data_IF_921632168689
#
_entry.id   IF_921632168689
#
_cell.length_a   1.000
_cell.length_b   1.000
_cell.length_c   1.000
_cell.angle_alpha   90.00
_cell.angle_beta   90.00
_cell.angle_gamma   90.00
#
_symmetry.space_group_name_H-M   'P 1'
#
loop_
_entity.id
_entity.type
_entity.pdbx_description
1 polymer ?
2 non-polymer ?
3 non-polymer ?
4 water ?
#
# COMPACT_ATOMS: atom_id res chain seq x y z
N UNK A 4 -9.34 -1.54 -19.28
CA UNK A 4 -8.41 -0.68 -18.48
C UNK A 4 -7.65 -1.55 -17.47
N UNK A 5 -6.39 -1.83 -17.77
CA UNK A 5 -5.56 -2.61 -16.86
C UNK A 5 -4.59 -1.67 -16.14
N UNK A 6 -4.41 -1.88 -14.84
CA UNK A 6 -3.56 -0.99 -14.03
C UNK A 6 -2.59 -1.76 -13.12
N UNK A 7 -1.29 -1.48 -13.27
CA UNK A 7 -0.26 -1.99 -12.36
C UNK A 7 -0.14 -1.06 -11.14
N UNK A 8 -0.22 -1.64 -9.94
CA UNK A 8 -0.10 -0.88 -8.70
C UNK A 8 0.96 -1.47 -7.78
N UNK A 9 1.71 -0.61 -7.10
CA UNK A 9 2.72 -1.06 -6.14
C UNK A 9 2.31 -0.70 -4.72
N UNK A 10 2.71 -1.55 -3.78
CA UNK A 10 2.46 -1.37 -2.35
C UNK A 10 3.81 -1.41 -1.62
N UNK A 11 4.30 -0.25 -1.19
CA UNK A 11 5.64 -0.15 -0.58
C UNK A 11 5.65 0.39 0.86
N UNK A 12 6.73 0.10 1.58
CA UNK A 12 6.91 0.49 2.98
C UNK A 12 7.88 -0.46 3.70
N UNK A 13 8.26 -0.12 4.93
CA UNK A 13 9.14 -0.99 5.75
C UNK A 13 8.58 -2.40 5.96
N UNK A 14 9.46 -3.35 6.29
CA UNK A 14 9.05 -4.72 6.57
C UNK A 14 8.03 -4.88 7.69
N UNK A 15 7.14 -5.86 7.53
CA UNK A 15 6.16 -6.26 8.56
C UNK A 15 4.99 -5.28 8.81
N UNK A 16 4.90 -4.22 8.01
CA UNK A 16 3.77 -3.27 8.12
C UNK A 16 2.42 -3.86 7.68
N UNK A 17 2.46 -4.95 6.91
CA UNK A 17 1.24 -5.62 6.45
C UNK A 17 0.96 -5.50 4.96
N UNK A 18 2.01 -5.28 4.16
CA UNK A 18 1.85 -5.07 2.70
C UNK A 18 1.31 -6.31 1.98
N UNK A 19 1.96 -7.46 2.18
CA UNK A 19 1.53 -8.71 1.56
C UNK A 19 0.15 -9.11 2.06
N UNK A 20 -0.10 -8.89 3.35
CA UNK A 20 -1.42 -9.15 3.93
C UNK A 20 -2.50 -8.33 3.22
N UNK A 21 -2.21 -7.05 2.98
CA UNK A 21 -3.15 -6.15 2.30
C UNK A 21 -3.53 -6.65 0.89
N UNK A 22 -2.54 -7.08 0.13
CA UNK A 22 -2.74 -7.63 -1.24
C UNK A 22 -3.55 -8.94 -1.20
N UNK A 23 -3.21 -9.82 -0.25
CA UNK A 23 -3.96 -11.06 -0.03
C UNK A 23 -5.42 -10.79 0.37
N UNK A 24 -5.63 -9.81 1.24
CA UNK A 24 -6.99 -9.45 1.66
C UNK A 24 -7.80 -8.96 0.46
N UNK A 25 -7.24 -8.04 -0.32
CA UNK A 25 -7.99 -7.42 -1.42
C UNK A 25 -8.32 -8.42 -2.54
N UNK A 26 -7.35 -9.26 -2.90
CA UNK A 26 -7.50 -10.13 -4.07
C UNK A 26 -8.03 -11.54 -3.78
N UNK A 27 -7.95 -11.99 -2.52
CA UNK A 27 -8.37 -13.34 -2.14
C UNK A 27 -9.42 -13.37 -1.03
N UNK A 28 -9.58 -12.25 -0.33
CA UNK A 28 -10.52 -12.14 0.79
C UNK A 28 -10.14 -12.94 2.02
N UNK A 29 -8.83 -13.06 2.26
CA UNK A 29 -8.32 -13.86 3.36
C UNK A 29 -7.41 -13.05 4.28
N UNK A 30 -7.27 -13.54 5.52
CA UNK A 30 -6.29 -13.05 6.49
C UNK A 30 -5.85 -14.24 7.35
N UNK A 31 -4.58 -14.62 7.23
CA UNK A 31 -4.03 -15.73 8.03
C UNK A 31 -3.25 -15.24 9.25
N UNK A 32 -2.89 -16.17 10.14
CA UNK A 32 -2.24 -15.82 11.41
C UNK A 32 -0.71 -15.83 11.39
N UNK A 33 -0.12 -16.11 10.23
CA UNK A 33 1.34 -16.21 10.09
C UNK A 33 2.08 -14.94 10.52
N UNK A 34 3.29 -15.10 11.05
CA UNK A 34 4.13 -13.95 11.41
C UNK A 34 4.65 -13.19 10.18
N UNK A 35 4.75 -13.88 9.05
CA UNK A 35 5.18 -13.28 7.79
C UNK A 35 4.39 -13.92 6.65
N UNK A 36 3.85 -13.10 5.75
CA UNK A 36 3.03 -13.60 4.63
C UNK A 36 3.83 -13.68 3.33
N UNK A 37 3.56 -14.70 2.52
CA UNK A 37 4.26 -14.89 1.25
C UNK A 37 3.27 -15.01 0.08
N UNK A 38 3.62 -14.38 -1.04
CA UNK A 38 2.89 -14.53 -2.30
C UNK A 38 3.81 -15.26 -3.29
N UNK A 39 3.28 -16.27 -3.97
CA UNK A 39 4.09 -17.16 -4.81
C UNK A 39 4.24 -16.74 -6.26
N UNK A 40 3.81 -15.53 -6.57
CA UNK A 40 3.87 -14.97 -7.92
C UNK A 40 4.19 -13.49 -7.81
N UNK A 41 4.43 -12.83 -8.95
CA UNK A 41 4.79 -11.41 -8.96
C UNK A 41 3.68 -10.48 -8.46
N UNK A 42 2.44 -10.86 -8.75
CA UNK A 42 1.27 -10.05 -8.40
C UNK A 42 -0.01 -10.88 -8.28
N UNK A 43 -0.93 -10.39 -7.45
CA UNK A 43 -2.30 -10.90 -7.40
C UNK A 43 -3.21 -9.90 -8.12
N UNK A 44 -4.41 -10.34 -8.50
CA UNK A 44 -5.26 -9.59 -9.41
C UNK A 44 -6.74 -9.54 -8.95
N UNK A 45 -7.41 -8.42 -9.21
CA UNK A 45 -8.87 -8.30 -9.00
C UNK A 45 -9.53 -7.49 -10.11
N UNK A 46 -10.67 -7.97 -10.60
CA UNK A 46 -11.39 -7.29 -11.69
C UNK A 46 -12.67 -6.65 -11.14
N UNK A 47 -12.81 -5.34 -11.38
CA UNK A 47 -13.90 -4.54 -10.78
C UNK A 47 -14.53 -3.59 -11.81
N UNK A 48 -15.72 -3.08 -11.51
CA UNK A 48 -16.37 -2.11 -12.38
C UNK A 48 -16.18 -0.71 -11.81
N UNK A 49 -15.62 0.19 -12.62
CA UNK A 49 -15.38 1.59 -12.23
C UNK A 49 -15.91 2.56 -13.29
N UNK A 50 -17.00 3.26 -12.95
CA UNK A 50 -17.60 4.30 -13.82
C UNK A 50 -17.82 3.86 -15.28
N UNK A 51 -18.49 2.71 -15.46
CA UNK A 51 -18.75 2.11 -16.78
C UNK A 51 -17.52 1.54 -17.49
N UNK A 52 -16.43 1.37 -16.75
CA UNK A 52 -15.24 0.73 -17.29
C UNK A 52 -14.97 -0.56 -16.52
N UNK A 53 -14.55 -1.58 -17.25
CA UNK A 53 -14.10 -2.83 -16.67
C UNK A 53 -12.61 -2.73 -16.43
N UNK A 54 -12.24 -2.68 -15.15
CA UNK A 54 -10.86 -2.42 -14.74
C UNK A 54 -10.20 -3.67 -14.16
N UNK A 55 -8.96 -3.92 -14.56
CA UNK A 55 -8.21 -5.07 -14.04
C UNK A 55 -6.98 -4.60 -13.25
N UNK A 56 -7.06 -4.72 -11.92
CA UNK A 56 -6.00 -4.23 -11.03
C UNK A 56 -4.97 -5.30 -10.71
N UNK A 57 -3.70 -4.97 -10.94
CA UNK A 57 -2.61 -5.92 -10.71
C UNK A 57 -1.68 -5.38 -9.63
N UNK A 58 -1.77 -5.99 -8.44
CA UNK A 58 -1.03 -5.52 -7.25
C UNK A 58 0.24 -6.32 -7.01
N UNK A 59 1.38 -5.66 -7.21
CA UNK A 59 2.71 -6.26 -7.13
C UNK A 59 3.27 -6.32 -5.71
N UNK A 60 3.82 -7.47 -5.35
CA UNK A 60 4.41 -7.71 -4.02
C UNK A 60 5.95 -7.64 -4.03
N UNK A 61 6.51 -7.05 -2.97
CA UNK A 61 7.96 -6.83 -2.84
C UNK A 61 8.78 -8.08 -2.48
N UNK A 62 8.10 -9.16 -2.09
CA UNK A 62 8.74 -10.44 -1.75
C UNK A 62 9.76 -10.36 -0.59
N UNK A 63 9.50 -9.46 0.36
CA UNK A 63 10.31 -9.34 1.57
C UNK A 63 11.70 -8.77 1.37
N UNK A 64 11.97 -8.29 0.16
CA UNK A 64 13.31 -7.85 -0.23
C UNK A 64 13.69 -6.48 0.36
N UNK A 65 12.73 -5.82 1.00
CA UNK A 65 13.00 -4.56 1.71
C UNK A 65 13.85 -4.76 2.98
N UNK A 66 13.86 -5.98 3.52
CA UNK A 66 14.68 -6.29 4.69
C UNK A 66 16.11 -6.69 4.34
N UNK A 67 16.37 -6.89 3.05
CA UNK A 67 17.71 -7.24 2.56
C UNK A 67 18.30 -6.18 1.62
N UNK A 68 17.64 -5.02 1.53
CA UNK A 68 18.07 -3.91 0.66
C UNK A 68 18.25 -4.37 -0.80
N UNK A 69 17.22 -5.00 -1.37
CA UNK A 69 17.38 -5.69 -2.65
C UNK A 69 16.16 -5.71 -3.59
N UNK A 70 15.29 -4.70 -3.49
CA UNK A 70 14.14 -4.58 -4.40
C UNK A 70 14.64 -4.15 -5.79
N UNK A 71 14.29 -4.94 -6.80
CA UNK A 71 14.81 -4.73 -8.16
C UNK A 71 14.06 -3.64 -8.93
N UNK A 72 14.67 -3.18 -10.03
CA UNK A 72 14.10 -2.13 -10.87
C UNK A 72 12.80 -2.60 -11.53
N UNK A 73 12.73 -3.89 -11.84
CA UNK A 73 11.57 -4.51 -12.48
C UNK A 73 10.31 -4.41 -11.62
N UNK A 74 10.48 -4.46 -10.30
CA UNK A 74 9.34 -4.32 -9.40
C UNK A 74 8.56 -3.04 -9.69
N UNK A 75 9.27 -1.91 -9.77
CA UNK A 75 8.67 -0.58 -9.87
C UNK A 75 8.21 -0.20 -11.28
N UNK A 76 8.88 -0.74 -12.29
CA UNK A 76 8.65 -0.33 -13.68
C UNK A 76 7.22 -0.58 -14.15
N UNK A 77 6.60 0.45 -14.72
CA UNK A 77 5.25 0.34 -15.28
C UNK A 77 4.14 0.76 -14.33
N UNK A 78 4.49 0.97 -13.06
CA UNK A 78 3.51 1.34 -12.02
C UNK A 78 2.73 2.59 -12.41
N UNK A 79 1.41 2.51 -12.26
CA UNK A 79 0.48 3.61 -12.58
C UNK A 79 -0.24 4.12 -11.32
N UNK A 80 -0.09 3.40 -10.20
CA UNK A 80 -0.54 3.88 -8.88
C UNK A 80 0.28 3.27 -7.73
N UNK A 81 0.25 3.92 -6.55
CA UNK A 81 1.10 3.52 -5.42
C UNK A 81 0.42 3.66 -4.05
N UNK A 82 0.60 2.64 -3.21
CA UNK A 82 0.19 2.71 -1.80
C UNK A 82 1.45 2.79 -0.93
N UNK A 83 1.56 3.84 -0.12
CA UNK A 83 2.65 3.94 0.86
C UNK A 83 2.12 3.49 2.23
N UNK A 84 2.71 2.44 2.81
CA UNK A 84 2.18 1.86 4.05
C UNK A 84 3.15 2.00 5.24
N UNK A 85 2.63 2.47 6.38
CA UNK A 85 3.33 2.36 7.67
C UNK A 85 2.45 1.68 8.71
N UNK A 86 3.06 1.31 9.84
CA UNK A 86 2.37 0.60 10.91
C UNK A 86 2.15 1.47 12.16
N UNK A 87 0.94 1.38 12.71
CA UNK A 87 0.52 1.95 13.99
C UNK A 87 1.51 1.68 15.14
N UNK A 88 2.06 0.47 15.17
CA UNK A 88 2.91 0.04 16.29
C UNK A 88 4.41 0.08 15.99
N UNK A 89 4.79 0.75 14.90
CA UNK A 89 6.18 0.78 14.45
C UNK A 89 6.62 2.19 14.07
N UNK A 90 7.31 2.84 15.01
CA UNK A 90 7.79 4.22 14.86
C UNK A 90 8.71 4.42 13.64
N UNK A 91 9.62 3.48 13.39
CA UNK A 91 10.53 3.53 12.23
C UNK A 91 9.81 3.53 10.88
N UNK A 92 8.76 2.72 10.76
CA UNK A 92 8.01 2.63 9.49
C UNK A 92 7.36 3.95 9.08
N UNK A 93 6.88 4.72 10.07
CA UNK A 93 6.29 6.04 9.83
C UNK A 93 7.34 7.03 9.35
N UNK A 94 8.51 7.00 9.99
CA UNK A 94 9.61 7.90 9.66
C UNK A 94 10.20 7.67 8.26
N UNK A 95 10.06 6.44 7.75
CA UNK A 95 10.60 6.06 6.44
C UNK A 95 9.74 6.48 5.22
N UNK A 96 8.49 6.89 5.46
CA UNK A 96 7.51 7.09 4.37
C UNK A 96 7.93 8.01 3.22
N UNK A 97 8.54 9.16 3.54
CA UNK A 97 8.90 10.13 2.50
C UNK A 97 10.03 9.61 1.60
N UNK A 98 10.89 8.76 2.16
CA UNK A 98 11.97 8.12 1.41
C UNK A 98 11.45 7.05 0.45
N UNK A 99 10.45 6.29 0.90
CA UNK A 99 9.78 5.33 0.01
C UNK A 99 9.10 6.04 -1.16
N UNK A 100 8.53 7.22 -0.88
CA UNK A 100 7.89 8.04 -1.92
C UNK A 100 8.89 8.45 -3.00
N UNK A 101 10.09 8.87 -2.58
CA UNK A 101 11.17 9.24 -3.50
C UNK A 101 11.64 8.09 -4.38
N UNK A 102 11.76 6.89 -3.81
CA UNK A 102 12.16 5.69 -4.56
C UNK A 102 11.23 5.40 -5.74
N UNK A 103 9.93 5.58 -5.52
CA UNK A 103 8.90 5.40 -6.55
C UNK A 103 8.93 6.53 -7.59
N UNK A 104 8.94 7.78 -7.12
CA UNK A 104 9.04 8.96 -8.00
C UNK A 104 10.27 8.88 -8.91
N UNK A 105 11.40 8.45 -8.36
CA UNK A 105 12.64 8.27 -9.12
C UNK A 105 12.48 7.28 -10.28
N UNK A 106 11.61 6.29 -10.10
CA UNK A 106 11.42 5.23 -11.09
C UNK A 106 10.36 5.55 -12.14
N UNK A 107 9.20 6.04 -11.70
CA UNK A 107 8.03 6.21 -12.60
C UNK A 107 7.45 7.63 -12.64
N UNK A 108 8.05 8.55 -11.90
CA UNK A 108 7.56 9.92 -11.83
C UNK A 108 6.32 10.07 -10.96
N UNK A 109 5.47 11.02 -11.32
CA UNK A 109 4.27 11.30 -10.56
C UNK A 109 3.13 10.39 -11.00
N UNK A 110 2.61 9.62 -10.04
CA UNK A 110 1.48 8.72 -10.24
C UNK A 110 0.54 8.86 -9.04
N UNK A 111 -0.77 8.61 -9.22
CA UNK A 111 -1.71 8.64 -8.09
C UNK A 111 -1.25 7.78 -6.91
N UNK A 112 -1.26 8.37 -5.71
CA UNK A 112 -0.69 7.74 -4.51
C UNK A 112 -1.61 7.96 -3.30
N UNK A 113 -1.74 6.94 -2.45
CA UNK A 113 -2.43 7.09 -1.16
C UNK A 113 -1.51 6.72 0.01
N UNK A 114 -1.69 7.39 1.15
CA UNK A 114 -0.96 7.09 2.39
C UNK A 114 -1.83 6.25 3.32
N UNK A 115 -1.25 5.18 3.87
CA UNK A 115 -2.00 4.21 4.68
C UNK A 115 -1.32 3.91 6.04
N UNK A 116 -2.09 4.08 7.13
CA UNK A 116 -1.69 3.62 8.47
C UNK A 116 -2.41 2.31 8.79
N UNK A 117 -1.69 1.20 8.67
CA UNK A 117 -2.22 -0.14 8.94
C UNK A 117 -2.14 -0.49 10.44
N UNK A 118 -2.82 -1.57 10.82
CA UNK A 118 -2.82 -2.13 12.19
C UNK A 118 -3.50 -1.21 13.20
N UNK A 119 -4.50 -0.47 12.74
CA UNK A 119 -5.22 0.47 13.60
C UNK A 119 -6.04 -0.25 14.69
N UNK A 120 -6.18 -1.57 14.56
CA UNK A 120 -6.81 -2.40 15.60
C UNK A 120 -5.96 -2.48 16.87
N UNK A 121 -4.69 -2.10 16.75
CA UNK A 121 -3.77 -2.03 17.89
C UNK A 121 -3.48 -0.56 18.27
N UNK A 122 -4.54 0.24 18.37
CA UNK A 122 -4.43 1.68 18.61
C UNK A 122 -3.95 2.07 20.03
N UNK A 123 -4.17 1.20 21.02
CA UNK A 123 -3.75 1.49 22.39
C UNK A 123 -2.23 1.46 22.56
N UNK A 124 -1.54 0.80 21.62
CA UNK A 124 -0.07 0.72 21.64
C UNK A 124 0.56 1.52 20.49
N UNK A 125 -0.18 2.52 20.01
CA UNK A 125 0.26 3.40 18.93
C UNK A 125 1.50 4.21 19.28
N UNK A 126 2.41 4.29 18.31
CA UNK A 126 3.68 5.00 18.44
C UNK A 126 3.63 6.32 17.66
N UNK A 127 2.48 6.57 17.03
CA UNK A 127 2.26 7.75 16.20
C UNK A 127 0.97 8.45 16.62
N UNK A 128 1.06 9.74 16.91
CA UNK A 128 -0.11 10.56 17.24
C UNK A 128 -0.89 10.92 15.98
N UNK A 129 -2.20 11.13 16.12
CA UNK A 129 -3.05 11.51 14.98
C UNK A 129 -2.54 12.75 14.24
N UNK A 130 -2.16 13.78 15.01
CA UNK A 130 -1.67 15.04 14.45
C UNK A 130 -0.39 14.85 13.64
N UNK A 131 0.43 13.90 14.07
CA UNK A 131 1.64 13.51 13.36
C UNK A 131 1.31 12.88 12.01
N UNK A 132 0.37 11.94 12.00
CA UNK A 132 -0.05 11.27 10.76
C UNK A 132 -0.72 12.24 9.78
N UNK A 133 -1.53 13.15 10.30
CA UNK A 133 -2.22 14.17 9.49
C UNK A 133 -1.23 15.19 8.93
N UNK A 134 -0.26 15.58 9.75
CA UNK A 134 0.82 16.47 9.34
C UNK A 134 1.62 15.93 8.17
N UNK A 135 1.86 14.62 8.17
CA UNK A 135 2.53 13.98 7.03
C UNK A 135 1.67 14.01 5.76
N UNK A 136 0.39 13.64 5.89
CA UNK A 136 -0.53 13.66 4.75
C UNK A 136 -0.61 15.04 4.10
N UNK A 137 -0.75 16.09 4.92
CA UNK A 137 -0.79 17.48 4.43
C UNK A 137 0.46 17.84 3.62
N UNK A 138 1.62 17.52 4.19
CA UNK A 138 2.91 17.84 3.60
C UNK A 138 3.15 17.18 2.23
N UNK A 139 2.77 15.91 2.13
CA UNK A 139 2.94 15.15 0.90
C UNK A 139 1.75 15.34 -0.04
N UNK A 140 0.72 16.05 0.43
CA UNK A 140 -0.52 16.26 -0.33
C UNK A 140 -1.06 14.92 -0.82
N UNK A 141 -1.38 14.05 0.13
CA UNK A 141 -1.89 12.71 -0.17
C UNK A 141 -3.16 12.40 0.59
N UNK A 142 -4.06 11.67 -0.08
CA UNK A 142 -5.22 11.07 0.56
C UNK A 142 -4.74 10.07 1.62
N UNK A 143 -5.33 10.13 2.82
CA UNK A 143 -4.84 9.38 3.98
C UNK A 143 -5.91 8.45 4.54
N UNK A 144 -5.54 7.20 4.78
CA UNK A 144 -6.45 6.17 5.29
C UNK A 144 -5.95 5.54 6.59
N UNK A 145 -6.86 5.38 7.55
CA UNK A 145 -6.62 4.55 8.75
C UNK A 145 -7.20 3.17 8.50
N UNK A 146 -6.34 2.16 8.52
CA UNK A 146 -6.65 0.85 7.95
C UNK A 146 -6.42 -0.30 8.95
N UNK A 147 -7.26 -1.32 8.88
CA UNK A 147 -6.97 -2.61 9.52
C UNK A 147 -7.15 -3.75 8.52
N UNK A 148 -6.04 -4.32 8.04
CA UNK A 148 -6.11 -5.47 7.13
C UNK A 148 -6.78 -6.64 7.86
N UNK A 149 -6.42 -6.80 9.14
CA UNK A 149 -6.98 -7.84 10.01
C UNK A 149 -8.51 -7.83 10.05
N UNK A 150 -9.10 -6.66 10.28
CA UNK A 150 -10.56 -6.53 10.35
C UNK A 150 -11.23 -6.12 9.02
N UNK A 151 -10.44 -6.09 7.93
CA UNK A 151 -10.90 -5.64 6.60
C UNK A 151 -11.54 -4.25 6.63
N UNK A 152 -10.81 -3.29 7.19
CA UNK A 152 -11.29 -1.90 7.31
C UNK A 152 -10.42 -0.99 6.47
N UNK A 153 -11.04 -0.30 5.51
CA UNK A 153 -10.32 0.61 4.60
C UNK A 153 -9.19 -0.07 3.83
N UNK A 154 -9.52 -1.20 3.19
CA UNK A 154 -8.62 -1.85 2.25
C UNK A 154 -9.15 -1.63 0.82
N UNK A 155 -10.37 -2.11 0.56
CA UNK A 155 -10.98 -2.00 -0.76
C UNK A 155 -11.12 -0.55 -1.23
N UNK A 156 -11.40 0.34 -0.27
CA UNK A 156 -11.58 1.77 -0.51
C UNK A 156 -10.34 2.43 -1.14
N UNK A 157 -9.16 2.01 -0.69
CA UNK A 157 -7.90 2.56 -1.18
C UNK A 157 -7.70 2.30 -2.67
N UNK A 158 -7.88 1.04 -3.08
CA UNK A 158 -7.67 0.65 -4.48
C UNK A 158 -8.74 1.21 -5.43
N UNK A 159 -9.96 1.33 -4.93
CA UNK A 159 -11.05 1.97 -5.68
C UNK A 159 -10.72 3.45 -5.94
N UNK A 160 -10.29 4.16 -4.90
CA UNK A 160 -9.86 5.55 -5.02
C UNK A 160 -8.77 5.72 -6.07
N UNK A 161 -7.74 4.86 -6.01
CA UNK A 161 -6.62 4.94 -6.95
C UNK A 161 -7.00 4.61 -8.40
N UNK A 162 -7.89 3.63 -8.57
CA UNK A 162 -8.41 3.29 -9.91
C UNK A 162 -9.15 4.47 -10.54
N UNK A 163 -10.00 5.13 -9.74
CA UNK A 163 -10.74 6.30 -10.21
C UNK A 163 -9.82 7.47 -10.59
N UNK A 164 -8.73 7.64 -9.84
CA UNK A 164 -7.75 8.70 -10.12
C UNK A 164 -6.93 8.45 -11.39
N UNK A 165 -6.66 7.18 -11.69
CA UNK A 165 -6.04 6.82 -12.96
C UNK A 165 -6.93 7.20 -14.15
N UNK A 166 -8.24 6.94 -14.03
CA UNK A 166 -9.18 7.21 -15.14
C UNK A 166 -9.50 8.70 -15.26
N UNK A 167 -9.38 9.41 -14.14
CA UNK A 167 -9.60 10.85 -14.07
C UNK A 167 -8.71 11.50 -13.02
X LIG B 1 5.62 -8.86 2.40
X LIG C 1 4.91 -7.06 5.04
X LIG C 1 6.30 -7.50 5.44
X LIG C 1 4.86 -5.56 4.98
X LIG C 1 4.53 -7.67 3.71
X LIG C 1 3.87 -7.53 6.18
X LIG C 1 3.10 -8.94 6.26
X LIG C 1 4.03 -10.11 6.04
X LIG C 1 1.95 -8.97 5.27
X LIG C 1 2.52 -8.94 7.76
X LIG C 1 3.41 -8.91 8.88
X LIG C 1 2.65 -9.33 10.14
X LIG C 1 1.71 -8.33 10.50
X LIG C 1 1.87 -10.62 9.95
X LIG C 1 1.92 -11.35 11.18
X LIG C 1 0.45 -10.13 9.69
X LIG C 1 -0.55 -11.07 10.04
X LIG C 1 0.39 -8.89 10.57
X LIG C 1 -0.64 -7.92 10.13
X LIG C 1 -0.88 -7.46 8.88
X LIG C 1 -1.91 -6.58 8.88
X LIG C 1 -2.35 -6.45 10.15
X LIG C 1 -3.42 -5.68 10.86
X LIG C 1 -4.19 -4.89 10.26
X LIG C 1 -3.53 -5.85 12.19
X LIG C 1 -2.73 -6.69 12.89
X LIG C 1 -2.90 -6.81 14.22
X LIG C 1 -1.74 -7.42 12.30
X LIG C 1 -1.51 -7.34 10.97
#
# INVERSE_FOLDING_TARGET
GSEVAIKMVVVGNGAVGKSSMIQRYCKGIFTKDYKKTIGVDFLERQIQVNDEDVRLMLWDTAGQEEFDAITKAYYRGAQACVLVFSTTDRESFEAISSWREKVVAEVGDIPTALVQNKIDLLDDSCIKNEEAEGLAKRLKLRFYRTSVKEDLNVSEVFKYLAEKHLQK
MG MG
GDP PB O1B O2B O3B O3A PA O1A O2A O5' C5' C4' O4' C3' O3' C2' O2' C1' N9 C8 N7 C5 C6 O6 N1 C2 N2 N3 C4
#
